data_IF_559707394015
#
_entry.id   IF_559707394015
#
_cell.length_a   1.000
_cell.length_b   1.000
_cell.length_c   1.000
_cell.angle_alpha   90.00
_cell.angle_beta   90.00
_cell.angle_gamma   90.00
#
_symmetry.space_group_name_H-M   'P 1'
#
loop_
_entity.id
_entity.type
_entity.pdbx_description
1 polymer ?
#
# COMPACT_ATOMS: atom_id res chain seq x y z
N UNK A 1 4.40 6.51 11.44
CA UNK A 1 3.90 5.65 11.32
C UNK A 1 3.84 4.88 9.71
N UNK A 2 4.30 4.07 9.36
CA UNK A 2 4.58 3.51 7.81
C UNK A 2 3.67 2.82 6.90
N UNK A 3 3.86 3.36 5.58
CA UNK A 3 2.93 3.29 4.77
C UNK A 3 3.41 2.26 3.69
N UNK A 4 2.89 1.49 3.16
CA UNK A 4 3.16 0.79 2.03
C UNK A 4 2.08 0.47 1.32
N UNK A 5 2.60 1.31 -0.09
CA UNK A 5 1.60 0.79 -1.47
C UNK A 5 1.86 -0.58 -2.25
N UNK A 6 1.28 -1.05 -1.98
CA UNK A 6 1.68 -2.56 -3.17
C UNK A 6 0.49 -2.70 -4.17
N UNK A 7 1.08 -3.60 -5.10
CA UNK A 7 0.19 -3.88 -6.60
C UNK A 7 0.28 -5.59 -6.26
N UNK A 8 -0.63 -5.91 -5.91
CA UNK A 8 -1.38 -7.63 -6.17
C UNK A 8 -0.27 -7.99 -8.04
N UNK A 9 -0.56 -9.41 -8.06
CA UNK A 9 -0.18 -9.89 -9.61
C UNK A 9 -0.89 -9.50 -10.36
N UNK A 10 -2.44 -9.41 -9.74
CA UNK A 10 -3.33 -8.83 -11.19
C UNK A 10 -4.38 -7.60 -11.00
N UNK A 11 -3.33 -7.10 -10.21
CA UNK A 11 -2.98 -5.29 -10.47
C UNK A 11 -4.49 -4.64 -9.43
N UNK A 12 -4.49 -5.46 -8.50
CA UNK A 12 -5.08 -4.91 -7.55
C UNK A 12 -4.20 -4.07 -6.18
N UNK A 13 -4.72 -3.00 -6.22
CA UNK A 13 -3.85 -1.67 -5.26
C UNK A 13 -4.44 -2.22 -3.90
N UNK A 14 -3.23 -1.95 -2.78
CA UNK A 14 -3.45 -1.64 -1.41
C UNK A 14 -2.38 -0.88 -1.01
N UNK A 15 -3.14 -0.27 -0.08
CA UNK A 15 -2.44 0.67 1.17
C UNK A 15 -2.12 -0.20 2.20
N UNK A 16 -0.82 -0.33 2.68
CA UNK A 16 -0.82 -1.01 4.08
C UNK A 16 -0.30 0.27 5.09
N UNK A 17 -0.40 -0.05 6.45
CA UNK A 17 -0.21 0.94 7.53
C UNK A 17 0.46 0.16 8.24
N UNK A 18 1.48 0.30 9.07
CA UNK A 18 2.44 -1.02 10.19
C UNK A 18 3.43 -0.17 10.01
N UNK A 19 4.23 -1.38 10.99
CA UNK A 19 5.60 -1.31 11.14
C UNK A 19 6.68 -1.87 10.74
N UNK A 20 5.63 -3.01 9.89
CA UNK A 20 7.15 -4.14 9.08
C UNK A 20 6.29 -3.54 7.97
N UNK A 21 6.85 -4.16 6.67
CA UNK A 21 6.63 -4.21 5.76
C UNK A 21 5.97 -5.28 5.52
N UNK A 22 5.01 -5.45 4.40
CA UNK A 22 4.16 -6.35 3.91
C UNK A 22 4.96 -7.42 3.10
N UNK A 23 4.52 -8.40 3.28
CA UNK A 23 5.24 -9.83 2.10
C UNK A 23 4.53 -9.98 1.42
N UNK A 24 4.96 -10.92 0.12
CA UNK A 24 4.15 -11.35 -0.83
C UNK A 24 3.91 -13.02 -0.48
N UNK A 25 2.85 -13.68 -0.43
CA UNK A 25 2.51 -14.96 -0.88
C UNK A 25 1.65 -15.42 -1.51
N UNK A 26 2.19 -16.08 -2.46
CA UNK A 26 2.02 -16.54 -4.00
C UNK A 26 1.74 -15.47 -4.98
N UNK A 27 0.59 -14.54 -5.26
CA UNK A 27 0.25 -13.75 -6.29
C UNK A 27 -0.40 -12.24 -5.34
N UNK A 28 -0.30 -12.32 -3.57
CA UNK A 28 -1.10 -11.50 -3.06
C UNK A 28 -0.21 -10.91 -2.16
N UNK A 29 0.04 -9.62 -1.82
CA UNK A 29 0.59 -9.42 -0.57
C UNK A 29 -0.49 -9.29 0.54
N UNK A 30 0.30 -9.96 1.77
CA UNK A 30 -0.04 -10.11 3.06
C UNK A 30 0.55 -9.10 4.35
N UNK A 31 0.00 -9.18 5.22
CA UNK A 31 0.52 -8.97 6.68
C UNK A 31 1.52 -10.15 6.88
N UNK A 32 2.74 -9.33 7.52
CA UNK A 32 4.03 -10.50 7.92
C UNK A 32 3.01 -11.16 9.24
N UNK A 33 3.89 -12.21 9.58
CA UNK A 33 3.44 -12.94 10.62
C UNK A 33 4.34 -12.39 11.81
N UNK A 34 4.97 -11.85 11.56
CA UNK A 34 5.91 -11.18 12.49
C UNK A 34 5.33 -9.87 13.76
N UNK A 35 4.24 -9.16 12.83
CA UNK A 35 3.77 -8.08 13.35
C UNK A 35 2.32 -8.16 12.84
N UNK A 36 1.32 -8.44 13.61
CA UNK A 36 -0.06 -8.31 13.47
C UNK A 36 -1.36 -6.84 13.90
N UNK A 37 -0.65 -6.62 15.08
CA UNK A 37 -1.28 -5.83 16.17
C UNK A 37 -1.72 -4.18 15.46
N UNK A 38 -0.73 -3.85 14.62
CA UNK A 38 -0.88 -2.53 14.12
C UNK A 38 -1.24 -2.64 12.83
N UNK A 39 -1.29 -3.32 12.06
CA UNK A 39 -1.87 -3.39 10.57
C UNK A 39 -2.90 -3.08 9.85
N UNK A 40 -3.06 -2.25 9.45
CA UNK A 40 -4.58 -2.12 8.73
C UNK A 40 -4.05 -1.97 6.98
N UNK A 41 -5.20 -2.34 6.48
CA UNK A 41 -5.08 -2.39 5.05
C UNK A 41 -6.34 -2.20 4.69
N UNK A 42 -6.11 -1.34 3.19
CA UNK A 42 -7.00 -0.62 2.42
C UNK A 42 -6.96 -0.91 0.86
N UNK A 43 -8.02 -1.68 0.77
CA UNK A 43 -7.78 -2.05 -0.93
C UNK A 43 -8.05 -0.39 -1.58
N UNK A 44 -8.15 -0.36 -3.13
CA UNK A 44 -8.34 0.53 -4.14
C UNK A 44 -9.88 1.44 -3.81
N UNK A 45 -10.52 1.23 -3.82
CA UNK A 45 -11.80 1.44 -3.68
C UNK A 45 -11.94 2.62 -2.59
N UNK A 46 -11.81 1.79 -0.96
CA UNK A 46 -11.69 2.19 -0.36
C UNK A 46 -10.56 3.82 0.15
N UNK A 47 -9.60 3.32 -0.39
CA UNK A 47 -8.51 4.67 -0.99
C UNK A 47 -8.62 5.52 -1.44
N UNK A 48 -9.50 5.42 -2.57
CA UNK A 48 -10.15 6.66 -3.15
C UNK A 48 -10.77 7.02 -2.54
N UNK A 49 -12.41 6.15 -1.77
CA UNK A 49 -13.22 7.19 -0.79
C UNK A 49 -12.51 7.97 0.52
N UNK A 50 -11.10 7.45 0.73
CA UNK A 50 -10.59 7.51 2.37
C UNK A 50 -9.86 9.13 1.52
N UNK A 51 -9.10 9.06 0.81
CA UNK A 51 -7.91 9.77 0.20
C UNK A 51 -8.73 10.88 -0.85
N UNK A 52 -8.94 10.49 -2.05
CA UNK A 52 -9.62 11.06 -3.09
C UNK A 52 -8.83 10.72 -4.16
N UNK A 53 -9.53 11.30 -5.31
CA UNK A 53 -8.49 11.05 -6.88
C UNK A 53 -7.60 11.46 -6.73
N UNK A 54 -7.14 12.42 -6.15
CA UNK A 54 -5.98 13.74 -6.33
C UNK A 54 -5.44 12.74 -5.61
N UNK A 55 -5.03 11.98 -4.57
CA UNK A 55 -4.47 10.96 -3.39
C UNK A 55 -3.95 9.87 -4.80
N UNK A 56 -4.85 8.91 -5.34
CA UNK A 56 -4.72 7.93 -6.22
C UNK A 56 -3.63 8.25 -7.42
N UNK A 57 -3.91 9.14 -8.01
CA UNK A 57 -3.39 9.83 -9.19
C UNK A 57 -1.84 10.31 -8.42
N UNK A 58 -1.36 10.64 -7.10
CA UNK A 58 0.02 11.17 -6.47
C UNK A 58 0.59 9.61 -6.33
N UNK A 59 -0.20 8.52 -6.80
CA UNK A 59 0.72 6.82 -6.31
C UNK A 59 1.44 7.09 -7.37
N UNK A 60 3.00 6.09 -6.16
CA UNK A 60 3.71 5.90 -7.27
C UNK A 60 3.77 4.98 -8.67
N UNK A 61 4.11 4.98 -9.51
CA UNK A 61 4.12 4.47 -10.93
C UNK A 61 4.59 2.89 -10.52
N UNK A 62 4.31 1.94 -10.31
CA UNK A 62 5.29 0.67 -9.70
C UNK A 62 4.13 -0.44 -10.88
N UNK A 63 5.26 -1.80 -10.68
CA UNK A 63 4.37 -2.90 -11.60
C UNK A 63 3.05 -4.05 -10.63
N UNK A 64 2.63 -4.59 -11.41
CA UNK A 64 2.22 -5.54 -10.77
C UNK A 64 3.08 -6.44 -10.19
N UNK A 65 2.27 -6.78 -8.69
CA UNK A 65 3.30 -7.47 -7.87
C UNK A 65 4.70 -6.81 -6.95
N UNK A 66 4.65 -5.48 -7.76
CA UNK A 66 5.56 -4.71 -6.82
C UNK A 66 5.05 -3.67 -4.94
N UNK A 67 6.07 -3.57 -4.48
CA UNK A 67 5.65 -2.86 -3.35
C UNK A 67 6.61 -1.69 -3.17
N UNK A 68 6.39 -0.52 -2.40
CA UNK A 68 7.46 0.69 -2.29
C UNK A 68 7.07 1.22 -1.03
N UNK A 69 7.87 1.98 0.00
CA UNK A 69 6.96 2.44 0.95
C UNK A 69 6.29 4.04 0.29
N UNK A 70 5.74 4.49 0.91
CA UNK A 70 5.34 5.94 0.54
C UNK A 70 5.08 6.54 2.14
N UNK A 71 5.05 8.06 1.79
CA UNK A 71 4.58 9.07 3.01
C UNK A 71 3.50 9.52 2.58
N UNK A 72 2.76 9.76 3.10
CA UNK A 72 1.24 10.19 2.61
C UNK A 72 1.08 12.17 3.51
N UNK A 73 1.13 12.89 3.11
CA UNK A 73 0.62 14.20 3.30
C UNK A 73 -0.73 14.54 2.85
N UNK A 74 -0.54 15.56 1.89
CA UNK A 74 -1.88 15.75 1.18
C UNK A 74 -2.02 14.38 -0.50
N UNK A 75 -0.45 14.01 -0.43
CA UNK A 75 -0.55 13.55 -1.68
C UNK A 75 0.28 12.31 -1.18
N UNK A 76 0.41 11.41 -1.79
CA UNK A 76 1.52 9.84 -1.83
C UNK A 76 2.63 10.28 -2.55
N UNK A 77 3.69 10.16 -1.85
CA UNK A 77 4.91 10.25 -2.04
C UNK A 77 5.86 8.95 -1.89
N UNK A 78 6.67 8.75 -2.95
CA UNK A 78 8.09 7.53 -2.76
C UNK A 78 8.37 7.89 -2.16
N UNK A 79 9.18 7.14 -0.47
CA UNK A 79 10.22 7.25 0.31
C UNK A 79 11.33 6.54 -0.80
N UNK A 80 12.72 7.32 -0.42
CA UNK A 80 13.75 7.11 -1.08
C UNK A 80 14.91 6.53 0.35
#
# INVERSE_FOLDING_TARGET
MRYWYCIDDNGNKWLYEGSVAPVKYDDEWNTSDEETEDYTWIGELDLKATYGAGFMESLPDIANGEMTEIRIKYTAEKCE
#
